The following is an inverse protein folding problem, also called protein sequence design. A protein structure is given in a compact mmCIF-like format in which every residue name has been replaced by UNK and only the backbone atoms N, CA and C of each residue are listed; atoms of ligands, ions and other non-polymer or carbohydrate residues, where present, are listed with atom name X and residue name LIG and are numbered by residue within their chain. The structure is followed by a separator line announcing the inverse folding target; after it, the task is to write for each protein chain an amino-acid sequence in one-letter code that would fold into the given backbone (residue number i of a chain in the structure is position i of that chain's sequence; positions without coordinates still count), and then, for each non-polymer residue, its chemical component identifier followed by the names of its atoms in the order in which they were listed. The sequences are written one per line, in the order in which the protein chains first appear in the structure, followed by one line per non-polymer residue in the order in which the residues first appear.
data_IF_400578110183
#
_entry.id   IF_400578110183
#
_cell.length_a   1.000
_cell.length_b   1.000
_cell.length_c   1.000
_cell.angle_alpha   90.00
_cell.angle_beta   90.00
_cell.angle_gamma   90.00
#
_symmetry.space_group_name_H-M   'P 1'
#
loop_
_entity.id
_entity.type
_entity.pdbx_description
1 polymer ?
#
# COMPACT_ATOMS: atom_id res chain seq x y z
N UNK A 1 26.22 2.23 -19.74
CA UNK A 1 25.08 1.61 -19.06
C UNK A 1 24.86 2.82 -18.02
N UNK A 2 23.29 2.65 -17.98
CA UNK A 2 22.61 4.04 -17.11
C UNK A 2 22.72 3.73 -16.00
N UNK A 3 22.20 4.71 -15.07
CA UNK A 3 22.32 4.15 -13.81
C UNK A 3 21.00 3.03 -13.21
N UNK A 4 20.09 3.08 -13.44
CA UNK A 4 19.42 1.83 -13.57
C UNK A 4 20.13 0.55 -13.79
N UNK A 5 20.80 0.40 -15.35
CA UNK A 5 20.98 -0.62 -15.76
C UNK A 5 22.43 -0.73 -15.00
N UNK A 6 23.30 0.11 -13.88
CA UNK A 6 24.13 -0.53 -13.12
C UNK A 6 23.38 -0.93 -11.63
N UNK A 7 22.45 -0.93 -11.27
CA UNK A 7 21.68 -0.56 -10.08
C UNK A 7 21.12 -2.47 -10.14
N UNK A 8 20.63 -2.47 -11.60
CA UNK A 8 20.01 -4.26 -11.92
C UNK A 8 21.04 -4.85 -11.90
N UNK A 9 22.01 -4.93 -12.66
CA UNK A 9 23.39 -5.41 -12.75
C UNK A 9 24.22 -5.85 -11.37
N UNK A 10 23.80 -4.97 -10.30
CA UNK A 10 24.47 -5.45 -8.60
C UNK A 10 23.30 -5.98 -8.27
N UNK A 11 22.24 -5.91 -8.26
CA UNK A 11 20.98 -6.65 -7.59
C UNK A 11 21.23 -8.38 -8.17
N UNK A 12 21.29 -8.27 -9.28
CA UNK A 12 21.38 -9.67 -10.20
C UNK A 12 22.39 -10.34 -10.21
N UNK A 13 23.60 -9.46 -9.82
CA UNK A 13 25.12 -10.29 -9.70
C UNK A 13 25.14 -10.38 -8.24
N UNK A 14 25.09 -9.84 -7.50
CA UNK A 14 25.45 -9.59 -5.78
C UNK A 14 24.37 -10.01 -4.84
N UNK A 15 23.29 -9.93 -5.05
CA UNK A 15 22.30 -10.43 -4.24
C UNK A 15 21.16 -11.89 -4.38
N UNK A 16 21.13 -12.79 -3.20
CA UNK A 16 20.98 -14.07 -3.36
C UNK A 16 19.30 -13.56 -3.06
N UNK A 17 18.69 -14.68 -2.99
CA UNK A 17 16.81 -14.84 -2.43
C UNK A 17 17.24 -15.01 -0.85
N UNK A 18 16.65 -14.01 0.19
CA UNK A 18 17.05 -14.46 1.16
C UNK A 18 16.21 -15.42 2.25
N UNK A 19 15.07 -15.78 1.53
CA UNK A 19 14.14 -16.73 2.29
C UNK A 19 13.09 -17.30 1.32
N UNK A 20 12.73 -17.94 1.40
CA UNK A 20 11.40 -18.98 0.77
C UNK A 20 12.20 -20.19 0.09
N UNK A 21 11.22 -20.31 -0.55
CA UNK A 21 11.73 -21.51 -1.76
C UNK A 21 13.40 -21.39 -2.70
N UNK A 22 13.23 -20.56 -2.70
CA UNK A 22 14.31 -20.33 -3.84
C UNK A 22 15.62 -19.59 -3.06
N UNK A 23 16.11 -19.80 -1.51
CA UNK A 23 17.06 -18.96 -0.64
C UNK A 23 17.86 -19.66 -1.49
N UNK A 24 19.34 -18.79 -1.54
CA UNK A 24 20.80 -18.64 -1.64
C UNK A 24 20.89 -18.98 -3.66
N UNK A 25 19.91 -19.09 -4.38
CA UNK A 25 19.65 -18.54 -5.69
C UNK A 25 19.98 -16.56 -5.85
N UNK A 26 20.18 -17.17 -7.22
CA UNK A 26 20.63 -15.12 -7.56
C UNK A 26 19.59 -14.62 -7.43
N UNK A 27 18.98 -13.04 -7.37
CA UNK A 27 18.20 -12.73 -7.63
C UNK A 27 17.86 -12.44 -9.20
N UNK A 28 16.70 -12.54 -9.65
CA UNK A 28 16.60 -12.42 -10.75
C UNK A 28 15.46 -11.34 -10.80
N UNK A 29 15.13 -10.11 -11.64
CA UNK A 29 14.33 -8.97 -10.87
C UNK A 29 13.27 -9.09 -12.75
N UNK A 30 12.25 -9.15 -12.05
CA UNK A 30 11.19 -9.27 -12.92
C UNK A 30 10.84 -7.85 -13.85
N UNK A 31 10.40 -7.61 -14.54
CA UNK A 31 9.79 -6.75 -15.72
C UNK A 31 9.18 -5.81 -14.64
N UNK A 32 8.34 -6.11 -14.39
CA UNK A 32 7.87 -4.73 -13.13
C UNK A 32 8.69 -4.22 -12.01
N UNK A 33 9.46 -4.74 -12.25
CA UNK A 33 10.66 -4.48 -10.57
C UNK A 33 11.83 -3.58 -11.93
N UNK A 34 12.31 -4.16 -12.45
CA UNK A 34 13.28 -2.86 -13.84
C UNK A 34 12.33 -1.99 -14.15
N UNK A 35 11.42 -2.13 -14.31
CA UNK A 35 10.58 -0.59 -15.00
C UNK A 35 10.37 0.29 -13.92
N UNK A 36 10.25 -0.45 -12.61
CA UNK A 36 10.42 0.71 -11.41
C UNK A 36 11.77 0.98 -11.01
N UNK A 37 12.93 0.04 -11.16
CA UNK A 37 13.84 0.79 -11.25
C UNK A 37 14.80 1.95 -11.91
N UNK A 38 14.32 1.39 -13.84
CA UNK A 38 14.47 2.65 -14.34
C UNK A 38 13.63 3.73 -14.37
N UNK A 39 12.44 3.70 -14.25
CA UNK A 39 11.77 5.19 -13.91
C UNK A 39 12.81 6.19 -12.77
N UNK A 40 12.96 5.37 -11.55
CA UNK A 40 13.12 6.13 -10.37
C UNK A 40 15.07 6.46 -10.71
N UNK A 41 15.66 5.47 -11.17
CA UNK A 41 17.24 6.05 -11.82
C UNK A 41 17.68 6.73 -12.77
N UNK A 42 16.95 6.77 -13.68
CA UNK A 42 16.95 7.24 -14.88
C UNK A 42 16.15 8.07 -15.47
N UNK A 43 15.47 8.93 -14.52
CA UNK A 43 14.44 10.23 -14.28
C UNK A 43 15.19 10.92 -15.10
N UNK A 44 14.88 12.07 -16.12
CA UNK A 44 15.68 13.08 -16.53
C UNK A 44 15.73 14.21 -15.57
N UNK A 45 14.66 14.51 -14.65
CA UNK A 45 14.09 15.41 -13.89
C UNK A 45 15.02 15.12 -12.59
N UNK A 46 15.29 13.80 -12.39
CA UNK A 46 15.91 13.38 -11.21
C UNK A 46 14.70 13.03 -9.73
N UNK A 47 14.69 11.33 -9.15
CA UNK A 47 13.87 11.75 -8.64
C UNK A 47 13.85 11.48 -7.42
N UNK A 48 13.25 12.30 -6.59
CA UNK A 48 12.99 12.87 -5.42
C UNK A 48 12.03 11.85 -4.10
N UNK A 49 10.89 11.35 -5.28
CA UNK A 49 9.70 10.38 -4.66
C UNK A 49 9.46 9.34 -5.37
N UNK A 50 9.74 8.16 -4.75
CA UNK A 50 9.63 6.75 -5.54
C UNK A 50 8.38 5.94 -4.46
N UNK A 51 7.46 5.83 -5.30
CA UNK A 51 6.40 5.23 -4.33
C UNK A 51 5.87 3.67 -5.49
N UNK A 52 5.94 2.60 -4.91
CA UNK A 52 5.50 1.33 -4.78
C UNK A 52 4.09 0.92 -4.42
N UNK A 53 3.29 0.92 -4.70
CA UNK A 53 2.19 0.15 -4.45
C UNK A 53 1.68 -1.24 -5.27
N UNK A 54 1.70 -2.24 -4.39
CA UNK A 54 1.39 -3.58 -5.05
C UNK A 54 1.27 -4.32 -4.11
N UNK A 55 0.44 -5.55 -4.09
CA UNK A 55 0.02 -7.10 -3.14
C UNK A 55 0.81 -7.39 -2.35
N UNK A 56 0.21 -8.12 -1.37
CA UNK A 56 0.83 -8.99 -0.70
C UNK A 56 1.77 -9.52 -1.34
N UNK A 57 2.98 -10.43 -0.57
CA UNK A 57 3.89 -11.66 -1.14
C UNK A 57 4.20 -11.04 -2.67
N UNK A 58 4.39 -9.79 -3.29
CA UNK A 58 4.80 -9.28 -4.53
C UNK A 58 6.90 -9.28 -4.33
N UNK A 59 7.39 -9.99 -3.20
CA UNK A 59 8.89 -9.44 -3.23
C UNK A 59 8.90 -7.53 -2.60
N UNK A 60 8.38 -6.86 -2.24
CA UNK A 60 8.49 -5.61 -2.15
C UNK A 60 9.87 -5.09 -1.18
N UNK A 61 9.74 -5.64 0.23
CA UNK A 61 11.18 -5.51 0.95
C UNK A 61 12.00 -6.36 0.73
N UNK A 62 12.31 -7.32 -0.16
CA UNK A 62 13.35 -7.89 -0.70
C UNK A 62 13.78 -6.97 -1.94
N UNK A 63 13.10 -6.40 -2.35
CA UNK A 63 13.53 -5.14 -3.81
C UNK A 63 13.71 -3.93 -2.73
N UNK A 64 13.35 -3.73 -2.11
CA UNK A 64 14.02 -2.31 -1.30
C UNK A 64 15.42 -2.76 -0.35
N UNK A 65 15.57 -4.06 -0.13
CA UNK A 65 16.52 -4.55 0.79
C UNK A 65 17.92 -4.73 0.12
N UNK A 66 17.44 -4.89 -1.63
CA UNK A 66 18.38 -4.89 -2.98
C UNK A 66 19.09 -3.63 -3.23
N UNK A 67 18.02 -2.42 -3.34
CA UNK A 67 18.21 -1.28 -3.61
C UNK A 67 18.97 -0.79 -2.36
N UNK A 68 19.08 -0.71 -1.21
CA UNK A 68 19.21 -0.30 -0.12
C UNK A 68 21.20 -0.82 -0.06
N UNK A 69 21.43 -1.99 -0.45
CA UNK A 69 22.71 -2.26 -0.47
C UNK A 69 23.15 -1.92 -2.01
N UNK A 70 22.56 -1.58 -3.11
CA UNK A 70 23.05 -0.91 -3.95
C UNK A 70 23.22 0.41 -3.26
N UNK A 71 22.59 1.26 -2.50
CA UNK A 71 23.16 2.39 -1.77
C UNK A 71 24.11 2.43 -0.71
N UNK A 72 24.25 1.44 -0.02
CA UNK A 72 25.40 0.91 1.06
C UNK A 72 26.31 0.68 0.66
N UNK A 73 26.82 -0.04 -0.39
CA UNK A 73 27.72 -0.64 -1.35
C UNK A 73 28.17 -0.49 -3.01
N UNK A 74 27.07 -0.21 -3.57
CA UNK A 74 26.86 -0.55 -4.69
C UNK A 74 27.03 0.75 -5.68
N UNK A 75 26.53 0.86 -6.91
CA UNK A 75 26.86 1.96 -7.77
C UNK A 75 26.51 3.39 -7.53
N UNK A 76 25.43 3.42 -6.51
CA UNK A 76 24.44 4.61 -6.32
C UNK A 76 25.17 5.45 -4.35
N UNK A 77 26.32 4.70 -3.92
CA UNK A 77 26.55 4.65 -3.02
C UNK A 77 27.27 5.83 -2.97
N UNK A 78 26.89 6.91 -1.94
CA UNK A 78 27.79 8.11 -2.05
C UNK A 78 28.63 7.80 -0.62
N UNK A 79 29.71 8.55 -0.73
CA UNK A 79 30.75 8.71 0.41
C UNK A 79 30.51 9.55 1.09
N UNK A 80 30.73 8.77 2.84
CA UNK A 80 29.94 9.18 3.64
C UNK A 80 28.87 9.85 4.26
N UNK A 81 27.39 9.13 3.83
CA UNK A 81 26.12 9.45 3.81
C UNK A 81 25.74 8.72 4.40
N UNK A 82 24.02 8.80 4.76
CA UNK A 82 23.10 8.05 5.70
C UNK A 82 22.15 7.33 4.90
N UNK A 83 21.39 6.39 5.45
CA UNK A 83 20.27 5.63 4.69
C UNK A 83 19.45 4.79 5.71
N UNK A 84 18.24 5.38 6.14
CA UNK A 84 16.99 5.21 6.86
C UNK A 84 16.05 4.46 6.12
N UNK A 85 16.01 3.86 6.88
CA UNK A 85 14.24 3.34 6.53
C UNK A 85 13.31 2.88 7.98
N UNK A 86 11.92 3.65 7.73
CA UNK A 86 11.43 3.46 8.83
C UNK A 86 9.93 2.81 8.60
N UNK A 87 9.36 2.29 9.99
CA UNK A 87 8.21 1.55 9.69
C UNK A 87 7.18 1.98 10.77
N UNK A 88 5.89 1.51 10.57
CA UNK A 88 5.36 2.01 12.59
C UNK A 88 5.76 1.15 13.19
N UNK A 89 6.37 -0.28 13.51
CA UNK A 89 6.62 -1.01 14.03
C UNK A 89 7.99 -1.22 14.40
N UNK A 90 8.75 -1.44 15.46
CA UNK A 90 10.50 -2.37 15.53
C UNK A 90 10.42 -3.18 14.75
N UNK A 91 9.47 -4.25 15.25
CA UNK A 91 9.50 -5.57 14.21
C UNK A 91 9.35 -5.55 12.59
N UNK A 92 8.31 -4.58 12.56
CA UNK A 92 8.56 -4.38 10.71
C UNK A 92 9.59 -3.40 10.12
N UNK A 93 9.89 -2.10 11.20
CA UNK A 93 11.50 -1.78 10.71
C UNK A 93 12.87 -2.47 10.81
N UNK A 94 12.34 -3.65 11.20
CA UNK A 94 13.96 -4.54 11.53
C UNK A 94 13.59 -6.07 10.00
N UNK A 95 12.66 -5.73 9.45
CA UNK A 95 12.70 -6.37 8.04
C UNK A 95 13.38 -6.32 7.07
N UNK A 96 13.60 -5.17 6.85
CA UNK A 96 14.31 -4.15 5.85
C UNK A 96 15.79 -5.00 6.28
N UNK A 97 16.22 -4.58 7.33
CA UNK A 97 17.64 -4.91 7.87
C UNK A 97 17.53 -6.56 7.90
N UNK A 98 17.00 -7.38 8.43
CA UNK A 98 17.11 -8.51 8.17
C UNK A 98 17.01 -9.22 7.24
N UNK A 99 16.78 -8.79 6.04
CA UNK A 99 17.08 -9.28 4.84
C UNK A 99 18.08 -8.83 4.02
N UNK A 100 18.35 -7.54 4.27
CA UNK A 100 19.58 -6.95 3.56
C UNK A 100 20.87 -7.64 4.28
N UNK A 101 20.68 -8.14 5.55
CA UNK A 101 21.52 -9.09 6.58
C UNK A 101 21.76 -10.51 5.97
N UNK A 102 20.62 -10.97 6.03
CA UNK A 102 20.81 -12.73 4.97
C UNK A 102 21.58 -12.46 3.76
N UNK A 103 20.76 -11.41 2.92
CA UNK A 103 21.64 -11.23 1.15
C UNK A 103 23.45 -10.94 1.84
N UNK A 104 23.65 -10.09 2.54
CA UNK A 104 25.33 -10.21 2.77
C UNK A 104 26.03 -11.46 3.46
N UNK A 105 25.18 -11.68 4.02
CA UNK A 105 25.73 -13.80 4.77
C UNK A 105 25.77 -14.32 3.74
N UNK A 106 24.87 -14.42 2.51
CA UNK A 106 24.74 -15.33 1.23
C UNK A 106 25.71 -15.16 0.39
N UNK A 107 26.77 -13.88 0.18
CA UNK A 107 27.22 -13.49 -0.44
C UNK A 107 28.62 -13.01 0.28
N UNK A 108 29.85 -13.74 -0.09
CA UNK A 108 30.87 -14.00 0.52
C UNK A 108 31.91 -12.55 0.17
N UNK A 109 31.64 -11.29 -1.20
CA UNK A 109 31.75 -10.51 -1.47
C UNK A 109 31.38 -9.01 -0.96
N UNK A 110 30.06 -9.58 -0.39
CA UNK A 110 29.55 -8.25 0.20
C UNK A 110 29.70 -8.44 1.78
N UNK A 111 30.07 -9.62 2.62
CA UNK A 111 30.51 -9.86 4.12
C UNK A 111 31.26 -9.41 4.66
N UNK A 112 32.32 -9.44 3.33
CA UNK A 112 33.69 -8.41 3.31
C UNK A 112 34.09 -7.06 3.21
N UNK A 113 32.67 -6.76 2.80
CA UNK A 113 32.73 -5.49 2.93
C UNK A 113 31.71 -4.46 3.33
N UNK A 114 30.64 -4.83 4.28
CA UNK A 114 29.79 -4.50 4.95
C UNK A 114 29.83 -4.99 6.54
N UNK A 115 30.04 -4.02 7.79
CA UNK A 115 29.92 -3.97 9.08
C UNK A 115 28.13 -4.16 9.53
N UNK A 116 28.14 -5.37 10.32
CA UNK A 116 26.77 -5.45 10.87
C UNK A 116 27.08 -5.49 12.13
N UNK A 117 26.27 -4.44 12.51
CA UNK A 117 25.70 -4.15 14.18
C UNK A 117 24.26 -4.36 14.61
N UNK A 118 23.86 -5.70 14.66
CA UNK A 118 22.75 -5.72 14.69
C UNK A 118 21.72 -5.65 16.03
N UNK A 119 22.56 -5.29 17.44
CA UNK A 119 21.72 -4.59 18.10
C UNK A 119 21.34 -3.07 18.53
N UNK A 120 21.60 -2.29 17.21
CA UNK A 120 21.37 -1.34 16.72
C UNK A 120 20.77 -1.10 15.32
N UNK A 121 20.46 -2.12 14.72
CA UNK A 121 19.99 -2.67 13.52
C UNK A 121 20.42 -1.69 12.34
N UNK A 122 22.15 -2.00 12.45
CA UNK A 122 22.77 -1.16 11.69
C UNK A 122 23.45 -1.33 10.35
N UNK A 123 23.37 -0.95 9.62
CA UNK A 123 25.11 -1.74 8.55
C UNK A 123 25.78 -0.81 8.34
N UNK A 124 26.94 -0.66 8.13
CA UNK A 124 28.26 0.01 7.48
C UNK A 124 28.81 -0.23 6.42
N UNK A 125 28.63 0.41 4.89
CA UNK A 125 29.24 0.28 3.80
C UNK A 125 30.75 0.59 3.55
N UNK A 126 31.88 -0.34 4.59
CA UNK A 126 33.18 0.10 4.26
C UNK A 126 33.97 1.05 3.14
N UNK A 127 33.27 0.58 2.06
CA UNK A 127 34.44 1.88 0.84
C UNK A 127 34.43 2.82 1.17
N UNK A 128 32.79 3.42 1.12
CA UNK A 128 32.68 4.49 0.89
C UNK A 128 31.79 5.03 2.26
N UNK A 129 31.98 4.36 3.63
CA UNK A 129 31.43 4.75 5.09
C UNK A 129 30.11 5.50 4.68
N UNK A 130 29.60 4.23 4.60
CA UNK A 130 27.74 4.74 4.38
C UNK A 130 27.40 3.75 5.35
N UNK A 131 26.59 4.35 6.16
CA UNK A 131 25.70 3.88 7.30
C UNK A 131 24.21 4.26 6.75
N UNK A 132 23.79 2.95 7.45
CA UNK A 132 22.37 2.49 7.00
C UNK A 132 22.00 2.26 8.60
N UNK A 133 20.60 2.73 8.86
CA UNK A 133 19.86 2.08 10.25
C UNK A 133 18.53 2.19 9.95
N UNK A 134 17.72 0.94 10.73
CA UNK A 134 16.68 1.16 10.46
C UNK A 134 15.59 2.11 11.94
N UNK A 135 14.81 2.73 11.74
CA UNK A 135 14.29 3.66 12.76
C UNK A 135 12.70 2.98 13.06
N UNK A 136 12.58 2.79 14.45
CA UNK A 136 11.07 2.78 14.68
C UNK A 136 10.02 4.02 14.89
N UNK A 137 8.72 3.73 14.42
CA UNK A 137 7.99 5.43 15.12
C UNK A 137 8.00 5.93 15.93
N UNK A 138 9.01 6.44 16.90
CA UNK A 138 9.51 7.05 17.72
C UNK A 138 9.84 8.23 17.63
N UNK A 139 9.08 9.55 16.71
CA UNK A 139 9.23 10.25 15.92
C UNK A 139 10.77 11.18 16.92
N UNK A 140 10.85 11.01 17.81
CA UNK A 140 12.12 11.54 18.54
C UNK A 140 13.77 10.90 17.93
N UNK A 141 13.88 9.79 17.35
CA UNK A 141 14.77 9.46 16.91
C UNK A 141 15.36 9.92 15.36
N UNK A 142 14.36 10.43 14.79
CA UNK A 142 14.81 11.08 13.67
C UNK A 142 15.54 12.69 13.52
N UNK A 143 15.58 12.91 14.75
CA UNK A 143 16.23 14.33 14.77
C UNK A 143 17.60 14.15 14.69
N UNK A 144 18.63 14.80 13.78
CA UNK A 144 19.65 15.03 13.53
C UNK A 144 20.25 13.95 12.81
N UNK A 145 19.51 13.35 12.06
CA UNK A 145 19.85 12.65 10.93
C UNK A 145 19.25 13.44 9.43
N UNK A 146 20.34 13.29 8.26
CA UNK A 146 20.55 13.68 7.08
C UNK A 146 20.39 12.69 6.09
N UNK A 147 19.84 11.76 5.47
CA UNK A 147 19.82 11.01 4.66
C UNK A 147 19.82 11.00 3.55
N UNK A 148 20.34 10.53 2.44
CA UNK A 148 20.61 10.61 1.13
C UNK A 148 19.32 10.08 0.50
N UNK A 149 19.13 8.58 1.23
CA UNK A 149 18.00 7.72 1.00
C UNK A 149 17.28 7.39 2.18
N UNK A 150 15.93 7.68 2.21
CA UNK A 150 14.75 7.20 3.20
C UNK A 150 14.15 6.44 2.42
N UNK A 151 13.46 5.11 3.50
CA UNK A 151 12.94 4.08 2.98
C UNK A 151 11.58 3.94 3.73
N UNK A 152 10.26 4.04 3.68
CA UNK A 152 9.16 4.07 4.12
C UNK A 152 8.85 2.59 3.38
N UNK A 153 8.43 1.81 4.60
CA UNK A 153 7.88 0.65 4.54
C UNK A 153 6.37 -0.01 5.26
N UNK A 154 5.39 0.03 4.43
CA UNK A 154 4.20 -0.03 5.03
C UNK A 154 3.73 1.06 4.68
N UNK A 155 3.93 2.35 4.41
CA UNK A 155 2.99 3.29 4.69
C UNK A 155 1.51 3.63 4.53
N UNK A 156 0.74 2.46 3.52
CA UNK A 156 -0.32 2.08 3.44
C UNK A 156 -1.10 2.07 5.13
N UNK A 157 -0.63 1.37 6.23
CA UNK A 157 -0.95 1.10 7.43
C UNK A 157 -1.18 2.35 8.03
N UNK A 158 -0.75 3.84 7.69
CA UNK A 158 -0.71 5.04 8.54
C UNK A 158 -2.02 5.20 8.53
N UNK A 159 -2.78 5.63 9.19
CA UNK A 159 -4.27 6.56 9.53
C UNK A 159 -3.90 8.20 9.68
N UNK A 160 -5.05 8.59 8.90
CA UNK A 160 -5.23 9.63 8.58
C UNK A 160 -4.10 10.60 7.72
N UNK A 161 -4.37 11.84 7.40
CA UNK A 161 -3.32 12.40 6.34
C UNK A 161 -2.18 12.89 6.90
N UNK A 162 -1.89 12.32 7.94
CA UNK A 162 -0.62 12.90 8.16
C UNK A 162 0.42 11.91 9.41
N UNK A 163 1.56 11.64 9.93
CA UNK A 163 2.31 11.19 10.35
C UNK A 163 3.60 11.55 10.59
N UNK A 164 3.34 12.39 12.15
CA UNK A 164 4.67 12.79 12.58
C UNK A 164 6.08 12.38 12.42
N UNK A 165 6.08 10.81 12.31
CA UNK A 165 7.43 10.50 12.15
C UNK A 165 7.96 10.18 10.82
N UNK A 166 6.89 9.96 9.83
CA UNK A 166 6.78 10.06 8.38
C UNK A 166 7.66 11.80 8.08
N UNK A 167 6.95 12.87 8.70
CA UNK A 167 7.02 14.09 8.72
C UNK A 167 8.41 14.26 8.81
N UNK A 168 9.09 13.84 10.64
CA UNK A 168 10.61 13.79 10.60
C UNK A 168 11.21 12.89 9.61
N UNK A 169 11.16 12.05 9.27
CA UNK A 169 12.17 11.77 8.20
C UNK A 169 12.03 12.47 6.73
N UNK A 170 11.28 12.63 6.26
CA UNK A 170 11.47 13.63 4.52
C UNK A 170 12.34 15.05 5.33
N UNK A 171 11.63 15.79 6.26
CA UNK A 171 12.23 17.03 7.08
C UNK A 171 13.73 16.87 7.06
N UNK A 172 14.32 15.30 7.56
CA UNK A 172 15.56 14.94 7.65
C UNK A 172 16.53 15.24 6.23
N UNK A 173 15.91 14.70 4.99
CA UNK A 173 16.24 14.75 3.88
C UNK A 173 16.46 16.08 3.32
N UNK A 174 16.39 17.19 3.78
CA UNK A 174 16.40 18.58 3.35
C UNK A 174 17.63 19.26 3.13
N UNK A 175 18.51 18.72 3.91
CA UNK A 175 20.14 19.05 3.89
C UNK A 175 21.16 18.23 2.47
N UNK A 176 20.27 17.76 1.98
CA UNK A 176 20.90 17.01 0.40
C UNK A 176 20.19 17.41 -0.65
N UNK A 177 20.58 17.94 -1.98
CA UNK A 177 20.14 18.25 -3.53
C UNK A 177 19.76 17.12 -4.03
N UNK A 178 19.83 16.08 -4.02
CA UNK A 178 18.80 15.30 -4.63
C UNK A 178 19.04 14.12 -3.56
N UNK A 179 18.18 13.90 -2.32
CA UNK A 179 17.53 13.16 -1.81
C UNK A 179 16.47 12.03 -2.20
N UNK A 180 16.84 10.97 -2.17
CA UNK A 180 15.58 10.14 -2.79
C UNK A 180 14.85 9.30 -1.19
N UNK A 181 13.40 9.51 -1.35
CA UNK A 181 12.33 8.72 -0.48
C UNK A 181 12.20 7.69 -1.42
N UNK A 182 11.71 6.47 -0.94
CA UNK A 182 11.14 4.98 -1.33
C UNK A 182 10.23 4.41 -0.30
N UNK A 183 8.89 5.19 -0.75
CA UNK A 183 7.46 4.38 -0.57
C UNK A 183 7.21 3.22 -0.81
N UNK A 184 7.25 1.92 -0.12
CA UNK A 184 7.09 0.73 -0.32
C UNK A 184 5.67 0.38 0.57
N UNK A 185 4.43 0.07 -0.10
CA UNK A 185 3.05 -0.63 0.45
C UNK A 185 2.46 -1.26 -0.25
N UNK A 186 1.33 -1.78 0.41
CA UNK A 186 -0.18 -2.06 -0.29
C UNK A 186 -1.01 -0.53 -0.34
N UNK A 187 -1.61 -0.25 -0.99
CA UNK A 187 -2.39 0.62 -1.14
C UNK A 187 -3.08 0.80 0.45
N UNK A 188 -3.36 2.17 0.84
CA UNK A 188 -4.01 2.23 2.50
C UNK A 188 -5.46 2.09 1.99
N UNK A 189 -6.01 1.64 2.91
CA UNK A 189 -7.91 1.46 2.91
C UNK A 189 -8.56 2.48 2.80
N UNK A 190 -8.63 3.48 3.29
CA UNK A 190 -9.56 5.10 2.82
C UNK A 190 -8.67 5.63 2.27
N UNK A 191 -9.67 6.47 1.52
CA UNK A 191 -9.44 7.64 0.48
C UNK A 191 -8.21 8.85 1.84
N UNK A 192 -8.63 9.16 2.80
CA UNK A 192 -7.69 9.95 3.70
C UNK A 192 -6.70 9.76 4.21
N UNK A 193 -6.16 8.33 4.26
CA UNK A 193 -5.17 7.86 4.50
C UNK A 193 -3.59 8.80 3.21
N UNK A 194 -2.69 8.78 4.45
CA UNK A 194 -1.44 9.21 4.00
C UNK A 194 -1.38 8.66 2.54
N UNK A 195 -1.21 7.60 2.46
CA UNK A 195 -0.57 7.32 1.51
C UNK A 195 -1.64 7.13 0.07
N UNK A 196 -2.58 7.15 0.20
CA UNK A 196 -4.03 7.73 -0.84
C UNK A 196 -3.78 8.75 -1.34
N UNK A 197 -3.49 9.86 -0.42
CA UNK A 197 -3.40 11.25 -0.55
C UNK A 197 -2.18 11.75 -1.61
N UNK A 198 -1.06 11.11 -1.15
CA UNK A 198 0.57 10.82 -2.22
C UNK A 198 -0.25 9.97 -3.47
N UNK A 199 -0.69 8.96 -3.71
CA UNK A 199 -0.66 8.17 -4.97
C UNK A 199 -1.60 9.49 -5.39
N UNK A 200 -3.07 9.90 -4.78
CA UNK A 200 -3.62 10.96 -5.83
C UNK A 200 -3.03 11.98 -6.60
N UNK A 201 -2.09 12.49 -5.37
CA UNK A 201 -0.99 13.51 -5.56
C UNK A 201 -0.33 13.23 -7.01
N UNK A 202 0.62 12.23 -6.62
CA UNK A 202 1.40 11.95 -7.92
C UNK A 202 0.87 11.60 -9.29
N UNK A 203 -0.57 11.36 -9.82
CA UNK A 203 -1.43 11.02 -10.15
C UNK A 203 -2.29 12.47 -11.09
N UNK A 204 -2.11 13.32 -10.02
CA UNK A 204 -3.05 14.37 -10.65
C UNK A 204 -1.66 15.90 -10.58
N UNK A 205 -0.71 15.46 -9.76
CA UNK A 205 -0.08 16.98 -9.99
C UNK A 205 0.93 17.04 -11.38
N UNK A 206 1.23 16.02 -11.88
CA UNK A 206 2.32 15.52 -12.98
C UNK A 206 3.23 16.25 -12.36
N UNK A 207 3.87 15.98 -11.44
CA UNK A 207 5.32 16.76 -10.81
C UNK A 207 6.68 15.59 -11.78
N UNK A 208 7.48 15.89 -12.29
CA UNK A 208 8.20 14.89 -12.72
C UNK A 208 9.23 14.52 -12.04
N UNK A 209 9.47 15.03 -10.49
CA UNK A 209 10.16 14.45 -9.81
C UNK A 209 9.86 13.44 -8.79
N UNK A 210 8.18 12.65 -8.84
CA UNK A 210 8.02 12.03 -8.04
C UNK A 210 7.32 10.29 -9.48
N UNK A 211 7.85 9.44 -9.36
CA UNK A 211 7.47 8.15 -9.81
C UNK A 211 6.55 7.14 -8.87
N UNK A 212 5.20 6.89 -9.59
CA UNK A 212 4.71 6.29 -8.89
C UNK A 212 4.19 4.92 -9.87
N UNK A 213 4.43 3.98 -9.40
CA UNK A 213 3.71 2.63 -9.76
C UNK A 213 2.47 2.15 -8.78
N UNK A 214 1.51 1.70 -9.18
CA UNK A 214 0.71 1.33 -8.39
C UNK A 214 -0.26 0.10 -9.15
N UNK A 215 0.06 -1.13 -9.07
CA UNK A 215 -0.56 -2.69 -9.10
C UNK A 215 -1.82 -3.05 -8.26
N UNK A 216 -3.04 -2.57 -8.66
CA UNK A 216 -4.29 -2.46 -8.14
C UNK A 216 -5.35 -3.31 -9.04
N UNK A 217 -6.11 -4.47 -8.63
CA UNK A 217 -7.24 -4.83 -9.19
C UNK A 217 -7.86 -3.53 -9.60
N UNK A 218 -8.88 -3.47 -10.79
CA UNK A 218 -9.90 -3.08 -10.94
C UNK A 218 -11.41 -3.03 -10.54
N UNK A 219 -11.87 -2.17 -9.85
CA UNK A 219 -12.55 -2.05 -9.00
C UNK A 219 -14.08 -2.87 -9.14
N UNK A 220 -14.33 -2.98 -10.50
CA UNK A 220 -15.36 -3.63 -10.96
C UNK A 220 -15.39 -5.61 -11.44
N UNK A 221 -13.68 -6.02 -11.14
CA UNK A 221 -13.73 -7.23 -11.05
C UNK A 221 -13.74 -7.92 -9.67
N UNK A 222 -14.75 -8.86 -9.89
CA UNK A 222 -14.95 -9.99 -9.15
C UNK A 222 -13.64 -10.37 -7.95
N UNK A 223 -13.93 -10.90 -6.54
CA UNK A 223 -12.34 -11.13 -6.12
C UNK A 223 -12.23 -12.42 -6.43
N UNK A 224 -13.35 -13.35 -7.03
CA UNK A 224 -12.68 -15.05 -8.06
C UNK A 224 -12.19 -14.74 -9.23
N UNK A 225 -11.95 -13.64 -9.74
CA UNK A 225 -11.56 -13.64 -10.93
C UNK A 225 -9.88 -13.38 -11.31
N UNK A 226 -9.17 -14.40 -12.22
CA UNK A 226 -7.86 -14.43 -12.04
C UNK A 226 -6.98 -13.23 -12.89
N UNK A 227 -7.86 -12.44 -13.55
CA UNK A 227 -7.71 -11.36 -13.95
C UNK A 227 -7.35 -10.18 -12.71
N UNK A 228 -8.10 -9.84 -11.75
CA UNK A 228 -8.14 -9.08 -11.06
C UNK A 228 -6.80 -9.55 -10.20
N UNK A 229 -6.26 -10.46 -9.88
CA UNK A 229 -5.37 -11.02 -9.13
C UNK A 229 -3.92 -10.68 -9.79
N UNK A 230 -3.98 -11.16 -10.94
CA UNK A 230 -2.79 -10.76 -12.19
C UNK A 230 -2.38 -9.04 -12.04
N UNK A 231 -3.84 -8.38 -12.25
CA UNK A 231 -3.74 -6.81 -11.98
C UNK A 231 -2.97 -6.51 -10.83
N UNK A 232 -3.05 -7.22 -9.40
CA UNK A 232 -2.47 -6.38 -8.58
C UNK A 232 -1.55 -7.28 -7.77
N UNK A 233 -1.02 -8.58 -8.66
CA UNK A 233 0.26 -9.16 -8.73
C UNK A 233 0.76 -9.94 -9.48
N UNK A 234 1.96 -8.96 -10.17
CA UNK A 234 2.75 -9.19 -11.70
C UNK A 234 3.39 -10.45 -11.17
N UNK A 235 3.98 -10.22 -9.82
CA UNK A 235 4.81 -11.65 -9.61
C UNK A 235 3.72 -13.22 -9.25
N UNK A 236 2.39 -13.31 -10.04
CA UNK A 236 2.19 -13.98 -9.54
C UNK A 236 1.94 -15.17 -10.59
N UNK A 237 2.35 -16.08 -10.52
CA UNK A 237 2.95 -17.58 -11.13
C UNK A 237 4.19 -17.68 -11.04
N UNK A 238 4.99 -16.78 -10.55
CA UNK A 238 6.42 -16.44 -10.66
C UNK A 238 7.09 -17.21 -9.36
N UNK A 239 6.88 -15.90 -8.43
CA UNK A 239 7.35 -16.37 -6.89
C UNK A 239 6.01 -16.16 -6.04
N UNK A 240 4.97 -15.64 -6.76
CA UNK A 240 3.90 -15.28 -5.83
C UNK A 240 2.81 -16.60 -6.56
N UNK A 241 2.46 -17.40 -5.31
CA UNK A 241 1.46 -18.46 -5.34
C UNK A 241 0.13 -18.21 -5.88
N UNK A 242 -0.27 -18.50 -7.45
CA UNK A 242 -1.13 -18.55 -7.71
C UNK A 242 -2.51 -19.87 -6.75
N UNK A 243 -2.07 -20.71 -6.57
CA UNK A 243 -3.10 -21.77 -5.34
C UNK A 243 -3.26 -20.86 -3.98
N UNK A 244 -2.17 -20.31 -3.60
CA UNK A 244 -2.25 -19.72 -1.86
C UNK A 244 -3.48 -18.13 -2.40
N UNK A 245 -3.06 -17.54 -3.78
CA UNK A 245 -4.38 -16.67 -3.57
C UNK A 245 -5.66 -17.06 -4.02
N UNK A 246 -6.01 -18.09 -4.63
CA UNK A 246 -7.29 -18.83 -4.66
C UNK A 246 -8.34 -19.31 -3.55
N UNK A 247 -7.43 -19.87 -2.79
CA UNK A 247 -7.45 -20.30 -1.50
C UNK A 247 -8.31 -18.93 -0.42
N UNK A 248 -7.49 -17.72 -0.37
CA UNK A 248 -7.46 -16.35 -0.07
C UNK A 248 -9.06 -15.90 -0.91
N UNK A 249 -8.89 -16.20 -1.91
CA UNK A 249 -10.41 -15.11 -2.41
C UNK A 249 -11.49 -15.87 -2.58
N UNK A 250 -11.41 -17.61 -2.38
CA UNK A 250 -12.31 -18.74 -1.91
C UNK A 250 -13.03 -18.31 -0.26
N UNK A 251 -11.96 -17.93 0.29
CA UNK A 251 -12.31 -17.65 1.64
C UNK A 251 -13.14 -16.06 1.71
N UNK A 252 -12.54 -15.59 1.07
CA UNK A 252 -13.14 -13.95 1.29
C UNK A 252 -14.64 -13.93 0.67
N UNK A 253 -14.92 -15.23 -0.73
CA UNK A 253 -16.28 -15.44 -1.25
C UNK A 253 -17.23 -16.19 -0.10
N UNK A 254 -16.16 -16.27 1.05
CA UNK A 254 -17.30 -17.07 1.94
C UNK A 254 -17.60 -16.47 3.26
N UNK A 255 -16.81 -15.38 3.53
CA UNK A 255 -16.72 -14.79 4.69
C UNK A 255 -16.80 -13.13 4.44
N UNK A 256 -17.58 -12.74 4.44
CA UNK A 256 -17.71 -11.21 3.82
C UNK A 256 -16.67 -10.19 4.75
N UNK A 257 -16.95 -10.64 6.59
CA UNK A 257 -15.91 -9.71 7.04
C UNK A 257 -14.26 -9.90 6.57
N UNK A 258 -13.70 -11.10 5.79
CA UNK A 258 -12.68 -11.23 5.94
C UNK A 258 -12.53 -10.45 3.80
N UNK A 259 -13.76 -10.04 3.39
CA UNK A 259 -13.61 -9.97 1.80
C UNK A 259 -12.85 -8.26 1.64
N UNK A 260 -12.94 -7.42 2.66
CA UNK A 260 -12.41 -5.80 2.63
C UNK A 260 -10.70 -6.41 2.72
N UNK A 261 -10.00 -7.14 3.51
CA UNK A 261 -8.92 -7.55 4.03
C UNK A 261 -8.36 -8.35 2.66
N UNK A 262 -8.77 -8.99 2.02
CA UNK A 262 -8.67 -9.75 0.79
C UNK A 262 -8.32 -8.56 -0.27
N UNK A 263 -9.44 -7.20 -0.55
CA UNK A 263 -9.13 -6.45 -1.36
C UNK A 263 -8.09 -5.65 -1.17
N UNK A 264 -8.31 -5.11 0.07
CA UNK A 264 -6.87 -4.23 0.41
C UNK A 264 -5.42 -4.79 0.33
N UNK A 265 -5.12 -6.04 0.78
CA UNK A 265 -4.25 -6.55 1.05
C UNK A 265 -3.42 -7.89 -0.41
N UNK A 266 -4.47 -8.10 -1.15
CA UNK A 266 -4.14 -9.03 -2.23
C UNK A 266 -4.73 -8.43 -3.25
N UNK A 267 -5.94 -7.62 -3.62
CA UNK A 267 -5.87 -7.11 -4.63
C UNK A 267 -5.05 -5.25 -4.81
N UNK A 268 -4.99 -4.58 -3.59
CA UNK A 268 -4.10 -3.68 -3.59
C UNK A 268 -5.14 -2.38 -3.97
N UNK A 269 -6.69 -2.59 -3.43
CA UNK A 269 -7.67 -1.96 -3.47
C UNK A 269 -7.99 -0.86 -2.25
N UNK A 270 -8.11 0.27 -2.56
CA UNK A 270 -9.04 1.26 -1.17
C UNK A 270 -10.34 0.45 -0.66
N UNK A 271 -10.49 0.53 0.28
CA UNK A 271 -11.68 -0.18 0.92
C UNK A 271 -12.33 0.97 2.01
N UNK A 272 -13.20 1.06 1.42
CA UNK A 272 -14.54 2.18 2.15
C UNK A 272 -14.51 1.90 3.80
N UNK A 273 -14.36 0.68 4.15
CA UNK A 273 -14.69 -0.07 5.34
C UNK A 273 -13.64 -1.29 5.65
N UNK A 274 -13.21 -0.91 7.11
CA UNK A 274 -12.44 -2.48 7.52
C UNK A 274 -12.98 -3.75 7.93
N UNK A 275 -14.37 -3.65 8.11
CA UNK A 275 -15.12 -4.96 7.64
C UNK A 275 -16.84 -4.78 7.24
N UNK A 276 -17.26 -5.41 6.10
CA UNK A 276 -18.30 -5.10 5.85
C UNK A 276 -19.26 -6.32 6.07
N UNK A 277 -21.05 -5.82 6.77
CA UNK A 277 -21.63 -6.58 7.06
C UNK A 277 -22.08 -7.71 5.81
N UNK A 278 -22.34 -6.88 4.62
CA UNK A 278 -22.31 -7.42 3.01
C UNK A 278 -21.07 -7.94 1.95
N UNK A 279 -21.28 -8.30 1.57
CA UNK A 279 -20.15 -8.74 0.21
C UNK A 279 -20.55 -7.72 -0.66
N UNK A 280 -19.58 -7.11 -1.36
CA UNK A 280 -19.78 -6.01 -1.95
C UNK A 280 -20.51 -6.18 -3.67
N UNK A 281 -20.61 -7.25 -3.99
CA UNK A 281 -21.19 -8.32 -5.34
C UNK A 281 -22.33 -8.61 -4.72
N UNK A 282 -23.09 -9.03 -3.58
CA UNK A 282 -24.00 -8.97 -3.37
C UNK A 282 -24.83 -7.98 -2.68
N UNK A 283 -23.97 -7.07 -2.46
CA UNK A 283 -24.73 -5.66 -2.57
C UNK A 283 -25.03 -5.37 -4.13
N UNK A 284 -24.13 -5.14 -4.96
CA UNK A 284 -24.64 -4.92 -6.38
C UNK A 284 -25.71 -6.05 -6.79
N UNK A 285 -25.63 -6.86 -6.55
CA UNK A 285 -26.78 -7.91 -7.14
C UNK A 285 -28.12 -7.78 -6.60
N UNK A 286 -28.03 -6.96 -5.75
CA UNK A 286 -29.38 -6.17 -4.77
C UNK A 286 -30.12 -5.05 -5.11
N UNK A 287 -29.13 -4.69 -6.41
CA UNK A 287 -29.36 -2.85 -6.57
C UNK A 287 -30.02 -2.76 -7.55
N UNK A 288 -31.36 -3.31 -7.72
CA UNK A 288 -32.66 -3.07 -8.28
C UNK A 288 -33.10 -1.61 -8.22
N UNK A 289 -33.37 -0.96 -9.48
CA UNK A 289 -34.61 0.20 -9.28
C UNK A 289 -35.45 0.04 -8.93
N UNK A 290 -35.91 0.83 -7.57
CA UNK A 290 -36.87 0.72 -6.62
C UNK A 290 -37.81 1.61 -6.95
N UNK A 291 -39.30 0.71 -6.91
CA UNK A 291 -40.58 1.37 -7.21
C UNK A 291 -40.65 2.88 -6.02
N UNK A 292 -41.16 4.28 -6.63
CA UNK A 292 -41.53 4.55 -5.65
C UNK A 292 -42.45 4.29 -4.68
N UNK A 293 -42.12 4.86 -3.22
CA UNK A 293 -43.01 4.95 -2.29
C UNK A 293 -44.12 5.32 -2.49
N UNK A 294 -44.32 6.35 -3.16
CA UNK A 294 -45.61 6.79 -2.66
C UNK A 294 -47.24 6.35 -3.34
N UNK A 295 -47.89 7.13 -2.28
CA UNK A 295 -49.30 6.04 -1.92
C UNK A 295 -48.85 4.68 -1.17
N UNK A 296 -47.72 4.38 -0.75
CA UNK A 296 -47.84 2.81 -0.14
C UNK A 296 -47.36 3.48 1.78
N UNK A 297 -48.33 2.60 2.55
CA UNK A 297 -47.95 2.95 3.47
C UNK A 297 -46.16 2.31 3.99
N UNK A 298 -45.69 3.79 4.40
CA UNK A 298 -44.47 3.55 4.63
C UNK A 298 -43.82 3.48 6.44
N UNK A 299 -42.68 2.96 6.45
CA UNK A 299 -42.05 2.81 7.87
C UNK A 299 -41.02 4.11 7.86
N UNK A 300 -40.42 4.74 8.56
CA UNK A 300 -39.32 5.71 8.74
C UNK A 300 -38.32 5.04 9.54
N UNK A 301 -37.14 5.15 9.35
CA UNK A 301 -36.09 4.98 10.48
C UNK A 301 -34.79 6.37 10.45
N UNK A 302 -35.06 7.15 11.32
CA UNK A 302 -34.11 8.17 11.49
C UNK A 302 -33.11 7.79 12.20
N UNK A 303 -31.74 8.25 11.72
CA UNK A 303 -30.26 8.30 12.48
C UNK A 303 -30.23 9.28 12.60
N UNK A 304 -30.21 10.28 13.49
CA UNK A 304 -29.13 11.46 13.93
C UNK A 304 -28.12 11.81 14.45
N UNK A 305 -26.83 12.09 13.39
CA UNK A 305 -25.88 12.33 14.45
C UNK A 305 -25.22 13.82 15.27
N UNK A 306 -25.00 13.85 16.09
CA UNK A 306 -24.78 14.90 16.97
C UNK A 306 -23.66 16.10 16.38
N UNK A 307 -22.71 15.56 15.73
CA UNK A 307 -21.65 15.97 15.43
C UNK A 307 -20.83 15.56 13.70
N UNK A 308 -20.11 14.64 13.96
CA UNK A 308 -19.42 14.27 13.20
C UNK A 308 -19.58 13.34 11.85
N UNK A 309 -20.58 12.53 12.34
CA UNK A 309 -21.07 11.87 11.65
C UNK A 309 -22.49 11.59 10.95
N UNK A 310 -22.53 10.85 9.85
CA UNK A 310 -23.73 11.44 8.92
C UNK A 310 -25.21 10.95 9.31
N UNK A 311 -25.96 12.24 9.18
CA UNK A 311 -27.34 11.71 9.36
C UNK A 311 -28.12 11.32 8.29
N UNK A 312 -28.72 9.88 8.64
CA UNK A 312 -30.06 9.51 7.44
C UNK A 312 -31.36 8.57 7.78
N UNK A 313 -32.06 9.34 6.49
CA UNK A 313 -33.44 8.98 6.92
C UNK A 313 -33.45 7.48 5.91
N UNK A 314 -34.24 6.53 6.58
CA UNK A 314 -34.39 5.35 5.30
C UNK A 314 -36.62 5.29 5.83
N UNK A 315 -36.63 5.21 4.73
CA UNK A 315 -38.02 4.66 4.40
C UNK A 315 -37.97 3.24 3.83
N UNK A 316 -38.80 2.54 4.24
CA UNK A 316 -39.21 1.48 3.95
C UNK A 316 -40.94 1.22 3.77
N UNK A 317 -41.13 1.03 2.75
CA UNK A 317 -42.74 0.48 2.21
C UNK A 317 -42.85 -1.11 1.78
N UNK A 318 -43.45 -1.69 1.65
CA UNK A 318 -44.11 -3.14 1.34
C UNK A 318 -45.18 -3.04 0.01
N UNK A 319 -44.72 -3.39 -0.98
CA UNK A 319 -45.18 -3.42 -2.12
C UNK A 319 -46.46 -4.74 -2.03
N UNK A 320 -47.80 -4.59 -2.14
CA UNK A 320 -48.38 -6.15 -2.17
C UNK A 320 -48.61 -6.50 -3.56
N UNK A 321 -47.93 -7.13 -4.38
CA UNK A 321 -48.14 -7.79 -6.22
C UNK A 321 -48.75 -9.06 -5.44
N UNK A 322 -50.24 -9.04 -5.63
CA UNK A 322 -50.97 -9.67 -5.65
C UNK A 322 -50.10 -11.73 -5.68
N UNK A 323 -49.58 -12.33 -5.54
CA UNK A 323 -48.92 -13.09 -6.18
C UNK A 323 -47.31 -13.46 -5.89
N UNK A 324 -46.52 -13.01 -5.02
CA UNK A 324 -46.05 -13.34 -4.01
C UNK A 324 -45.28 -12.14 -3.14
N UNK A 325 -45.37 -12.50 -1.80
CA UNK A 325 -44.85 -11.56 -1.04
C UNK A 325 -43.67 -12.11 -0.96
N UNK A 326 -42.50 -11.32 -2.23
CA UNK A 326 -40.95 -11.21 -1.95
C UNK A 326 -41.08 -10.67 -0.78
N UNK A 327 -40.45 -10.83 0.46
CA UNK A 327 -39.47 -10.53 1.19
C UNK A 327 -38.11 -9.65 0.64
N UNK A 328 -38.32 -8.33 -0.33
CA UNK A 328 -37.48 -8.10 -0.29
C UNK A 328 -37.41 -6.56 0.30
N UNK A 329 -36.72 -7.31 1.66
CA UNK A 329 -35.99 -6.19 2.54
C UNK A 329 -35.16 -5.22 2.13
N UNK A 330 -35.52 -4.62 0.76
CA UNK A 330 -34.55 -3.75 0.10
C UNK A 330 -34.70 -2.77 1.01
N UNK A 331 -33.85 -2.27 1.79
CA UNK A 331 -33.44 -0.95 2.16
C UNK A 331 -33.73 -0.10 0.78
N UNK A 332 -34.98 -0.12 0.60
CA UNK A 332 -35.59 0.77 -0.69
C UNK A 332 -34.49 2.56 -0.36
N UNK A 333 -33.88 2.63 -0.98
CA UNK A 333 -32.59 3.69 -0.14
C UNK A 333 -32.81 4.94 -1.42
N UNK A 334 -34.15 5.24 -1.44
CA UNK A 334 -34.05 6.64 -1.69
C UNK A 334 -33.55 7.30 -0.29
N UNK A 335 -32.10 7.50 -0.25
CA UNK A 335 -31.59 7.66 0.84
C UNK A 335 -30.90 8.80 0.16
N UNK A 336 -31.86 10.15 0.26
CA UNK A 336 -30.84 11.50 0.67
C UNK A 336 -29.88 11.27 1.89
N UNK A 337 -28.72 11.44 1.34
CA UNK A 337 -27.73 12.22 2.34
C UNK A 337 -27.87 13.56 3.19
N UNK A 338 -28.16 13.95 4.32
CA UNK A 338 -28.67 14.96 4.60
C UNK A 338 -26.99 15.60 5.28
N UNK A 339 -27.00 16.47 4.84
CA UNK A 339 -25.45 17.06 5.65
C UNK A 339 -25.83 17.65 6.69
N UNK A 340 -26.95 18.17 7.25
CA UNK A 340 -27.31 18.70 8.29
C UNK A 340 -28.88 18.62 8.94
N UNK A 341 -29.02 18.59 10.42
CA UNK A 341 -30.64 17.98 10.55
C UNK A 341 -31.81 19.04 10.36
N UNK A 342 -31.24 19.87 9.61
CA UNK A 342 -32.27 20.93 9.22
C UNK A 342 -33.00 20.91 7.80
N UNK A 343 -31.36 19.87 7.03
CA UNK A 343 -32.15 19.66 5.67
C UNK A 343 -33.14 18.36 6.09
N UNK A 344 -32.86 16.84 6.63
CA UNK A 344 -33.47 15.91 7.26
C UNK A 344 -35.14 16.37 7.47
N UNK A 345 -35.48 17.45 8.48
CA UNK A 345 -36.24 18.24 9.08
C UNK A 345 -37.26 18.66 8.13
N UNK A 346 -36.81 19.53 6.55
CA UNK A 346 -37.68 20.28 5.60
C UNK A 346 -38.18 19.07 4.89
N UNK A 347 -37.21 17.92 4.52
CA UNK A 347 -37.55 16.38 3.88
C UNK A 347 -38.38 16.00 4.28
N UNK A 348 -38.97 16.03 5.70
CA UNK A 348 -39.82 15.32 6.51
C UNK A 348 -41.23 16.08 6.23
N UNK A 349 -41.18 17.12 6.16
CA UNK A 349 -42.38 17.87 6.33
C UNK A 349 -42.94 18.07 4.69
N UNK A 350 -42.41 17.64 3.48
CA UNK A 350 -43.15 17.45 2.55
C UNK A 350 -43.75 16.21 2.08
#
# INVERSE_FOLDING_TARGET
MTTAEKVIAFIERYCFVPEGALVGQPIKLEDFQKDYIFDVYDNPHGTSHGILSIGRKNGKTALIACLLLAHLVGPVAILNSQIVSGALSREQAALVFNLAVKMIQLNPKLSNIVSIKPSGKRLIGLPMNVEYKALAADGKTAQGLSPVLAILDEVGQVQGPQSAFVDAITTAQGAHKNPLLLTISTQAANDGDLLSIWIDDAKNSNDPHTVCHVYSAGKDLKITDPKAWKQANPALGVFRSEEDIRKLADKANRMPSFENTFRNLNLNQRVSTVSSFVSIDIWKENGEEQSSPSGLTAYGGLDLSARTDLTSLVLTAKEYNGKKVSQNEGVGTTGKVFKTQSEALEFGNK
#
